data_IF_023933916336
#
_entry.id   IF_023933916336
#
_cell.length_a   1.000
_cell.length_b   1.000
_cell.length_c   1.000
_cell.angle_alpha   90.00
_cell.angle_beta   90.00
_cell.angle_gamma   90.00
#
_symmetry.space_group_name_H-M   'P 1'
#
loop_
_entity.id
_entity.type
_entity.pdbx_description
1 polymer ?
#
# COMPACT_ATOMS: atom_id res chain seq x y z
N UNK A 1 34.68 -24.53 29.36
CA UNK A 1 33.96 -24.04 29.95
C UNK A 1 33.51 -23.99 31.68
N UNK A 2 34.30 -24.38 31.90
CA UNK A 2 34.06 -24.28 33.64
C UNK A 2 34.47 -22.80 34.42
N UNK A 3 35.20 -22.00 33.66
CA UNK A 3 35.91 -20.56 34.59
C UNK A 3 34.72 -19.42 34.38
N UNK A 4 34.69 -20.10 32.54
CA UNK A 4 33.68 -18.48 31.84
C UNK A 4 32.60 -18.84 32.59
N UNK A 5 31.81 -19.93 33.02
CA UNK A 5 30.49 -19.90 34.11
C UNK A 5 30.43 -19.27 35.27
N UNK A 6 31.26 -19.39 35.97
CA UNK A 6 31.63 -19.33 37.18
C UNK A 6 32.22 -17.79 37.63
N UNK A 7 32.48 -16.89 36.69
CA UNK A 7 32.78 -15.80 36.74
C UNK A 7 31.54 -14.79 36.46
N UNK A 8 31.19 -15.50 35.56
CA UNK A 8 29.95 -14.46 34.71
C UNK A 8 28.91 -14.74 35.80
N UNK A 9 28.83 -15.54 36.83
CA UNK A 9 27.67 -16.07 37.71
C UNK A 9 27.88 -15.74 38.86
N UNK A 10 29.66 -15.31 39.42
CA UNK A 10 29.69 -14.09 40.02
C UNK A 10 29.28 -12.85 39.92
N UNK A 11 29.80 -12.47 38.89
CA UNK A 11 29.57 -10.69 38.77
C UNK A 11 28.04 -10.42 38.57
N UNK A 12 27.36 -11.05 37.85
CA UNK A 12 25.63 -11.09 37.73
C UNK A 12 25.03 -11.04 39.22
N UNK A 13 25.46 -12.04 40.05
CA UNK A 13 25.17 -12.21 41.48
C UNK A 13 25.74 -11.44 42.38
N UNK A 14 26.79 -10.27 42.11
CA UNK A 14 26.89 -9.27 43.02
C UNK A 14 26.50 -8.24 42.39
N UNK A 15 26.09 -8.14 41.00
CA UNK A 15 25.40 -6.78 40.88
C UNK A 15 24.52 -7.08 39.93
N UNK A 16 23.21 -7.68 40.75
CA UNK A 16 21.83 -7.87 40.00
C UNK A 16 21.28 -7.16 39.13
N UNK A 17 20.83 -5.98 39.68
CA UNK A 17 19.94 -4.61 39.17
C UNK A 17 21.03 -4.54 37.82
N UNK A 18 22.23 -3.77 37.90
CA UNK A 18 22.98 -3.15 36.98
C UNK A 18 23.07 -4.31 35.60
N UNK A 19 23.30 -5.69 35.77
CA UNK A 19 23.01 -6.35 34.76
C UNK A 19 21.70 -6.83 34.31
N UNK A 20 20.60 -6.95 35.56
CA UNK A 20 19.11 -6.63 34.98
C UNK A 20 18.87 -5.80 34.03
N UNK A 21 19.45 -4.72 33.97
CA UNK A 21 18.91 -3.09 33.27
C UNK A 21 19.17 -3.87 31.84
N UNK A 22 20.27 -4.65 30.96
CA UNK A 22 20.66 -4.63 29.93
C UNK A 22 19.58 -5.64 29.23
N UNK A 23 18.76 -7.07 29.56
CA UNK A 23 17.88 -6.84 28.74
C UNK A 23 16.38 -6.25 28.70
N UNK A 24 16.24 -5.15 30.21
CA UNK A 24 14.93 -4.34 29.95
C UNK A 24 15.35 -3.46 28.87
N UNK A 25 16.54 -2.67 28.91
CA UNK A 25 16.75 -1.86 27.52
C UNK A 25 17.07 -2.67 26.53
N UNK A 26 17.74 -3.70 26.05
CA UNK A 26 17.42 -4.17 24.97
C UNK A 26 16.06 -4.76 24.56
N UNK A 27 14.79 -4.70 25.33
CA UNK A 27 13.42 -4.68 25.26
C UNK A 27 12.98 -3.94 24.83
N UNK A 28 13.27 -2.28 25.22
CA UNK A 28 12.47 -1.03 24.85
C UNK A 28 13.46 -0.91 23.44
N UNK A 29 14.71 -0.78 23.42
CA UNK A 29 15.38 -0.87 22.12
C UNK A 29 14.89 -1.48 21.04
N UNK A 30 14.41 -3.03 21.32
CA UNK A 30 13.68 -3.99 20.04
C UNK A 30 12.35 -3.59 19.84
N UNK A 31 11.44 -2.55 20.36
CA UNK A 31 10.09 -2.52 20.40
C UNK A 31 10.39 -0.67 19.06
N UNK A 32 11.29 0.18 19.94
CA UNK A 32 12.03 1.59 19.55
C UNK A 32 12.34 0.83 17.99
N UNK A 33 13.23 0.13 17.95
CA UNK A 33 13.46 -0.36 16.28
C UNK A 33 12.36 -0.54 15.55
N UNK A 34 11.82 -2.10 15.67
CA UNK A 34 11.52 -2.42 14.99
C UNK A 34 9.87 -0.89 14.70
N UNK A 35 9.00 -0.21 15.54
CA UNK A 35 8.53 0.38 14.82
C UNK A 35 9.36 1.44 14.46
N UNK A 36 10.55 1.82 14.38
CA UNK A 36 10.95 3.07 13.69
C UNK A 36 11.26 2.25 12.34
N UNK A 37 11.41 1.11 11.96
CA UNK A 37 11.60 0.51 10.53
C UNK A 37 10.20 0.45 9.99
N UNK A 38 9.07 -0.07 10.43
CA UNK A 38 7.78 -0.32 10.06
C UNK A 38 7.45 1.52 9.79
N UNK A 39 8.42 2.45 10.52
CA UNK A 39 7.90 4.00 9.97
C UNK A 39 8.29 4.46 9.04
N UNK A 40 9.85 3.54 8.87
CA UNK A 40 10.02 4.35 7.57
C UNK A 40 10.04 3.65 6.75
N UNK A 41 9.49 2.20 6.66
CA UNK A 41 8.60 1.48 5.86
C UNK A 41 7.49 2.65 4.42
N UNK A 42 6.63 3.22 5.21
CA UNK A 42 5.87 3.89 4.80
C UNK A 42 5.97 5.33 4.79
N UNK A 43 7.11 5.82 5.85
CA UNK A 43 6.28 7.55 6.24
C UNK A 43 8.09 7.84 5.82
N UNK A 44 8.01 9.55 5.55
CA UNK A 44 6.88 10.41 4.86
C UNK A 44 6.50 9.36 3.70
N UNK A 45 5.45 9.68 2.78
CA UNK A 45 5.12 9.65 1.68
C UNK A 45 5.44 10.45 0.72
N UNK A 46 6.22 11.89 1.41
CA UNK A 46 7.01 12.79 0.56
C UNK A 46 8.13 12.65 0.87
N UNK A 47 9.41 13.02 -0.03
CA UNK A 47 10.67 12.93 0.75
C UNK A 47 11.09 14.35 1.38
N UNK A 48 11.08 13.84 3.03
CA UNK A 48 11.50 15.05 3.91
C UNK A 48 12.99 15.30 3.64
N UNK A 49 13.36 16.48 3.99
CA UNK A 49 14.85 16.74 4.08
C UNK A 49 15.85 18.07 3.15
N UNK A 50 16.54 18.18 3.15
CA UNK A 50 17.78 18.79 2.10
C UNK A 50 17.98 18.46 1.07
N UNK A 51 17.78 18.59 0.18
CA UNK A 51 17.84 18.24 -1.67
C UNK A 51 19.02 18.32 -1.92
N UNK A 52 20.33 18.50 -0.90
CA UNK A 52 20.95 18.79 -1.67
C UNK A 52 22.02 17.59 -2.43
N UNK A 53 21.80 16.89 -2.25
CA UNK A 53 22.12 15.10 -2.64
C UNK A 53 21.36 13.68 -2.58
N UNK A 54 20.33 13.77 -3.48
CA UNK A 54 19.61 12.32 -3.56
C UNK A 54 20.18 11.40 -4.28
N UNK A 55 20.57 10.21 -4.10
CA UNK A 55 20.73 9.30 -5.33
C UNK A 55 18.95 8.98 -5.65
N UNK A 56 19.78 8.50 -6.88
CA UNK A 56 18.20 7.96 -7.67
C UNK A 56 17.67 6.39 -6.97
N UNK A 57 16.34 6.89 -6.67
CA UNK A 57 15.30 5.40 -6.67
C UNK A 57 15.75 5.08 -4.97
N UNK A 58 16.44 6.12 -4.27
CA UNK A 58 17.30 5.52 -3.10
C UNK A 58 16.09 6.36 -1.72
N UNK A 59 15.34 5.98 -0.63
CA UNK A 59 14.58 6.61 0.32
C UNK A 59 15.49 7.22 1.10
N UNK A 60 16.68 7.51 1.17
CA UNK A 60 17.90 8.12 1.92
C UNK A 60 17.86 9.13 0.94
N UNK A 61 18.36 10.32 1.55
CA UNK A 61 19.24 11.41 1.04
C UNK A 61 20.11 11.51 1.76
N UNK A 62 20.94 12.99 1.85
CA UNK A 62 22.45 13.20 2.73
C UNK A 62 21.62 13.51 4.17
N UNK A 63 20.86 14.44 4.35
CA UNK A 63 19.71 14.58 5.20
C UNK A 63 18.32 14.82 4.87
N UNK A 64 17.91 13.91 4.43
CA UNK A 64 16.20 13.50 4.06
C UNK A 64 16.03 11.95 3.87
N UNK A 65 14.43 11.42 4.62
CA UNK A 65 14.31 10.73 4.71
C UNK A 65 12.88 10.72 3.33
N UNK A 66 12.75 9.69 2.95
CA UNK A 66 11.25 9.29 2.35
C UNK A 66 11.15 7.97 2.58
N UNK A 67 9.47 7.42 3.30
CA UNK A 67 9.11 6.23 3.31
C UNK A 67 9.89 5.14 2.40
N UNK A 68 9.62 3.93 2.49
CA UNK A 68 10.67 3.26 1.56
C UNK A 68 9.42 2.79 -0.05
N UNK A 69 8.33 2.39 0.42
CA UNK A 69 7.39 1.88 -0.54
C UNK A 69 6.89 3.43 -1.31
N UNK A 70 6.57 4.68 -0.62
CA UNK A 70 6.48 5.95 -1.61
C UNK A 70 7.64 5.98 -2.00
N UNK A 71 8.70 5.59 -2.16
CA UNK A 71 10.02 6.18 -3.14
C UNK A 71 10.00 5.16 -4.48
N UNK A 72 9.65 3.84 -4.30
CA UNK A 72 9.74 2.67 -5.34
C UNK A 72 7.93 2.82 -5.91
N UNK A 73 7.21 2.88 -5.92
CA UNK A 73 5.51 3.08 -6.21
C UNK A 73 5.60 2.30 -7.07
N UNK A 74 6.12 3.53 -8.50
CA UNK A 74 6.40 2.74 -9.95
C UNK A 74 6.75 1.48 -10.22
N UNK A 75 7.63 0.70 -9.62
CA UNK A 75 8.16 -0.39 -9.46
C UNK A 75 7.50 -1.05 -8.77
N UNK A 76 6.62 -0.91 -7.70
CA UNK A 76 5.63 -2.01 -6.88
C UNK A 76 4.70 -2.08 -7.80
N UNK A 77 4.07 -0.70 -8.39
CA UNK A 77 2.91 -0.50 -9.07
C UNK A 77 2.38 -1.55 -9.72
N UNK A 78 3.74 -1.72 -11.02
CA UNK A 78 3.70 -2.48 -11.91
C UNK A 78 4.03 -3.93 -12.01
N UNK A 79 4.37 -4.39 -10.85
CA UNK A 79 4.27 -5.59 -10.51
C UNK A 79 2.68 -6.13 -9.83
N UNK A 80 2.23 -5.37 -8.86
CA UNK A 80 0.98 -5.93 -8.67
C UNK A 80 -0.42 -5.41 -9.42
N UNK A 81 -0.32 -4.66 -10.33
CA UNK A 81 -0.84 -4.53 -12.02
C UNK A 81 -1.18 -5.71 -12.47
N UNK A 82 0.23 -6.13 -12.66
CA UNK A 82 0.92 -7.10 -13.57
C UNK A 82 0.28 -8.45 -13.02
N UNK A 83 -0.02 -8.80 -11.47
CA UNK A 83 -0.59 -10.13 -10.88
C UNK A 83 -1.59 -9.88 -11.36
N UNK A 84 -2.66 -9.01 -10.93
CA UNK A 84 -4.01 -8.72 -11.24
C UNK A 84 -4.59 -9.04 -12.41
N UNK A 85 -3.64 -8.21 -13.49
CA UNK A 85 -4.16 -8.74 -14.49
C UNK A 85 -4.29 -9.92 -15.74
N UNK A 86 -2.77 -10.65 -15.03
CA UNK A 86 -2.51 -11.82 -15.27
C UNK A 86 -2.67 -12.91 -14.87
N UNK A 87 -3.17 -13.26 -13.07
CA UNK A 87 -3.74 -14.35 -12.67
C UNK A 87 -4.96 -13.72 -11.95
N UNK A 88 -5.57 -12.42 -11.30
CA UNK A 88 -6.63 -12.35 -10.62
C UNK A 88 -8.14 -11.98 -11.48
N UNK A 89 -7.53 -11.02 -12.58
CA UNK A 89 -9.35 -10.48 -13.02
C UNK A 89 -9.13 -10.37 -14.50
N UNK A 90 -10.29 -10.86 -14.85
CA UNK A 90 -10.44 -10.28 -16.26
C UNK A 90 -11.53 -9.61 -16.52
N UNK A 91 -11.23 -8.72 -17.09
CA UNK A 91 -12.62 -7.73 -17.68
C UNK A 91 -13.86 -8.38 -18.50
N UNK A 92 -13.63 -9.60 -19.26
CA UNK A 92 -14.71 -9.87 -20.17
C UNK A 92 -15.36 -11.18 -19.28
N UNK A 93 -14.98 -11.60 -18.03
CA UNK A 93 -15.74 -12.19 -17.05
C UNK A 93 -16.37 -11.21 -15.99
N UNK A 94 -15.79 -10.07 -15.68
CA UNK A 94 -16.25 -9.09 -15.00
C UNK A 94 -17.39 -7.90 -15.33
N UNK A 95 -16.83 -7.63 -16.83
CA UNK A 95 -18.15 -7.10 -17.42
C UNK A 95 -19.44 -8.11 -18.22
N UNK A 96 -18.63 -9.41 -17.64
CA UNK A 96 -20.07 -10.60 -18.11
C UNK A 96 -21.09 -10.63 -17.67
N UNK A 97 -20.86 -10.03 -16.22
CA UNK A 97 -21.52 -10.38 -15.29
C UNK A 97 -22.97 -9.49 -15.44
N UNK A 98 -22.88 -8.41 -15.70
CA UNK A 98 -23.75 -7.53 -16.00
C UNK A 98 -24.69 -7.04 -17.04
N UNK A 99 -25.93 -7.27 -16.33
CA UNK A 99 -27.14 -7.61 -17.01
C UNK A 99 -27.44 -6.18 -18.25
N UNK A 100 -27.62 -6.78 -19.55
CA UNK A 100 -27.60 -5.70 -20.54
C UNK A 100 -28.71 -4.73 -20.20
N UNK A 101 -29.98 -5.44 -20.05
CA UNK A 101 -31.27 -4.15 -20.10
C UNK A 101 -31.14 -3.48 -18.72
N UNK A 102 -30.60 -4.03 -17.84
CA UNK A 102 -30.80 -3.51 -16.31
C UNK A 102 -29.47 -1.98 -16.51
N UNK A 103 -27.94 -2.44 -17.18
CA UNK A 103 -27.15 -1.31 -17.54
C UNK A 103 -27.54 -0.49 -17.71
N UNK A 104 -28.38 -0.68 -19.18
CA UNK A 104 -29.04 -0.02 -20.16
C UNK A 104 -30.17 1.32 -19.92
N UNK A 105 -30.91 0.78 -19.06
CA UNK A 105 -31.68 1.95 -18.73
C UNK A 105 -31.49 2.31 -17.43
N UNK A 106 -30.82 2.09 -16.66
CA UNK A 106 -29.59 3.02 -15.72
C UNK A 106 -28.28 3.78 -16.21
N UNK A 107 -28.28 3.46 -17.17
CA UNK A 107 -27.47 4.31 -17.82
C UNK A 107 -28.48 5.46 -18.54
N UNK A 108 -29.09 5.43 -19.45
CA UNK A 108 -30.12 6.12 -19.98
C UNK A 108 -30.42 7.34 -19.88
N UNK A 109 -30.76 7.90 -18.63
CA UNK A 109 -31.21 9.19 -18.09
C UNK A 109 -29.73 10.29 -18.11
N UNK A 110 -28.57 9.39 -18.01
CA UNK A 110 -27.43 10.51 -18.00
C UNK A 110 -27.06 10.29 -19.36
N UNK A 111 -27.29 9.63 -20.20
CA UNK A 111 -26.83 9.98 -21.66
C UNK A 111 -27.91 10.78 -22.24
N UNK A 112 -29.04 10.66 -21.80
CA UNK A 112 -30.42 12.07 -22.93
C UNK A 112 -30.02 13.23 -21.86
N UNK A 113 -29.85 13.30 -20.77
CA UNK A 113 -29.05 14.36 -20.44
C UNK A 113 -28.08 15.36 -21.05
N UNK A 114 -26.96 14.60 -21.91
CA UNK A 114 -26.15 14.92 -21.90
C UNK A 114 -26.42 14.91 -23.68
N UNK A 115 -26.70 14.62 -24.13
CA UNK A 115 -27.58 14.54 -25.47
C UNK A 115 -28.18 15.86 -25.38
N UNK A 116 -29.25 16.08 -24.51
CA UNK A 116 -30.34 17.18 -24.60
C UNK A 116 -29.02 18.63 -24.22
N UNK A 117 -28.42 18.45 -23.85
CA UNK A 117 -27.01 19.58 -23.47
C UNK A 117 -26.46 19.81 -24.60
N UNK A 118 -25.61 19.03 -25.64
CA UNK A 118 -25.23 19.33 -26.67
C UNK A 118 -26.14 19.60 -27.84
N UNK A 119 -27.40 18.92 -27.76
CA UNK A 119 -28.20 19.66 -28.89
C UNK A 119 -28.88 20.72 -28.79
N UNK A 120 -29.15 21.49 -27.50
CA UNK A 120 -29.58 22.41 -26.90
C UNK A 120 -28.91 23.93 -27.53
N UNK A 121 -27.06 23.70 -27.56
CA UNK A 121 -26.56 24.53 -28.17
C UNK A 121 -26.37 24.57 -29.86
N UNK A 122 -27.26 23.91 -30.68
CA UNK A 122 -26.88 23.51 -32.10
C UNK A 122 -28.30 24.47 -32.72
N UNK A 123 -27.74 25.69 -33.17
CA UNK A 123 -29.09 26.21 -33.73
C UNK A 123 -29.07 25.58 -35.77
N UNK A 124 -28.30 25.17 -35.85
CA UNK A 124 -28.34 24.28 -36.80
C UNK A 124 -29.33 23.30 -36.92
N UNK A 125 -30.73 23.86 -37.70
CA UNK A 125 -31.49 22.42 -38.17
C UNK A 125 -31.99 21.19 -38.10
N UNK A 126 -32.40 21.43 -37.17
CA UNK A 126 -34.03 20.20 -36.41
C UNK A 126 -33.00 19.48 -35.47
N UNK A 127 -32.03 20.00 -34.83
CA UNK A 127 -31.75 18.97 -33.91
C UNK A 127 -32.54 18.59 -33.00
N UNK A 128 -33.35 19.22 -32.32
CA UNK A 128 -34.63 18.73 -31.62
C UNK A 128 -35.19 17.65 -31.99
N UNK A 129 -35.59 17.53 -33.63
CA UNK A 129 -36.29 16.70 -33.63
C UNK A 129 -35.47 14.69 -34.05
N UNK A 130 -34.23 15.59 -34.31
CA UNK A 130 -33.24 14.43 -33.94
C UNK A 130 -32.93 14.09 -33.02
N UNK A 131 -32.72 14.92 -31.87
CA UNK A 131 -33.08 14.56 -30.54
C UNK A 131 -33.98 13.66 -30.26
N UNK A 132 -35.08 14.14 -30.29
CA UNK A 132 -36.26 13.22 -30.08
C UNK A 132 -36.32 11.83 -30.92
N UNK A 133 -36.05 11.42 -32.14
CA UNK A 133 -35.83 10.62 -32.66
C UNK A 133 -34.82 9.64 -32.30
N UNK A 134 -33.47 9.99 -31.70
CA UNK A 134 -32.38 9.21 -30.92
C UNK A 134 -32.60 8.65 -30.24
N UNK A 135 -33.93 9.53 -28.71
CA UNK A 135 -34.31 9.42 -27.39
C UNK A 135 -35.23 8.11 -27.33
N UNK A 136 -35.89 8.25 -28.60
CA UNK A 136 -36.95 6.92 -28.70
C UNK A 136 -36.30 5.69 -29.34
N UNK A 137 -35.52 5.70 -29.91
CA UNK A 137 -34.41 4.70 -30.15
C UNK A 137 -33.33 4.25 -29.03
N UNK A 138 -32.79 5.09 -28.14
CA UNK A 138 -31.66 4.75 -27.29
C UNK A 138 -32.60 3.52 -26.27
N UNK A 139 -33.67 3.55 -25.82
CA UNK A 139 -34.08 2.34 -24.94
C UNK A 139 -33.77 1.41 -25.50
N UNK A 140 -33.74 0.80 -26.86
CA UNK A 140 -33.93 -0.18 -27.84
C UNK A 140 -32.25 -0.31 -28.10
N UNK A 141 -31.38 0.64 -28.41
CA UNK A 141 -29.91 0.37 -28.66
C UNK A 141 -29.58 0.24 -27.39
N UNK A 142 -29.72 1.11 -26.34
CA UNK A 142 -28.50 0.76 -25.16
C UNK A 142 -28.36 -0.55 -24.41
N UNK A 143 -29.18 -2.06 -24.89
CA UNK A 143 -28.75 -3.35 -24.57
C UNK A 143 -28.11 -3.96 -25.39
N UNK A 144 -28.36 -3.22 -26.42
CA UNK A 144 -26.92 -4.17 -27.74
C UNK A 144 -26.24 -3.56 -27.42
N UNK A 145 -25.95 -2.41 -27.33
CA UNK A 145 -24.55 -1.62 -27.22
C UNK A 145 -23.54 -1.94 -25.53
N UNK A 146 -24.67 -1.91 -24.76
CA UNK A 146 -24.04 -3.33 -23.28
C UNK A 146 -23.65 -4.42 -23.78
N UNK A 147 -24.32 -5.25 -24.77
CA UNK A 147 -24.17 -6.43 -24.85
C UNK A 147 -22.64 -6.28 -25.91
N UNK A 148 -22.59 -5.55 -26.50
CA UNK A 148 -21.44 -5.34 -27.60
C UNK A 148 -20.28 -5.09 -26.77
N UNK A 149 -20.33 -4.17 -25.70
CA UNK A 149 -19.79 -3.89 -25.04
C UNK A 149 -18.81 -4.92 -23.91
N UNK A 150 -19.93 -5.83 -23.51
CA UNK A 150 -19.18 -6.87 -22.86
C UNK A 150 -18.33 -8.13 -23.38
N UNK A 151 -18.79 -7.52 -24.92
CA UNK A 151 -17.74 -8.83 -25.96
C UNK A 151 -16.51 -7.80 -26.13
N UNK A 152 -16.58 -6.98 -26.16
CA UNK A 152 -14.99 -6.16 -26.49
C UNK A 152 -14.18 -4.93 -25.37
N UNK A 153 -15.23 -5.50 -24.09
CA UNK A 153 -14.56 -4.55 -23.49
C UNK A 153 -12.98 -4.31 -22.96
N UNK A 154 -11.89 -5.67 -23.76
CA UNK A 154 -10.37 -5.31 -23.46
C UNK A 154 -10.10 -4.37 -24.92
N UNK A 155 -10.94 -4.39 -25.68
CA UNK A 155 -10.84 -2.96 -26.80
C UNK A 155 -11.00 -1.58 -26.49
N UNK A 156 -11.92 -1.89 -25.60
CA UNK A 156 -12.24 -0.01 -25.16
C UNK A 156 -11.82 0.59 -23.21
N UNK A 157 -11.25 -0.69 -22.71
CA UNK A 157 -11.20 -0.34 -20.94
C UNK A 157 -9.40 -1.29 -20.87
N UNK A 158 -8.65 -0.48 -20.56
CA UNK A 158 -7.46 -0.65 -20.33
C UNK A 158 -7.01 -0.83 -18.94
N UNK A 159 -7.46 -2.29 -18.10
CA UNK A 159 -7.09 -2.72 -16.57
C UNK A 159 -5.96 -2.22 -16.20
N UNK A 160 -4.66 -2.38 -16.91
CA UNK A 160 -3.41 -2.28 -16.21
C UNK A 160 -3.10 -0.52 -16.31
N UNK A 161 -3.48 -0.23 -17.15
CA UNK A 161 -3.58 1.85 -17.26
C UNK A 161 -4.34 2.11 -15.94
N UNK A 162 -5.26 1.87 -15.81
CA UNK A 162 -6.51 2.04 -14.61
C UNK A 162 -5.71 1.81 -13.15
N UNK A 163 -5.34 0.84 -13.22
CA UNK A 163 -4.67 0.38 -11.68
C UNK A 163 -3.64 0.87 -11.34
N UNK A 164 -2.54 0.89 -12.40
CA UNK A 164 -1.53 1.45 -12.78
C UNK A 164 -1.59 3.20 -12.10
N UNK A 165 -2.11 3.50 -13.25
CA UNK A 165 -2.54 5.36 -12.66
C UNK A 165 -3.35 5.70 -11.14
N UNK A 166 -4.24 4.48 -10.07
CA UNK A 166 -4.19 4.65 -9.26
C UNK A 166 -3.39 4.91 -8.27
N UNK A 167 -2.54 4.20 -8.46
CA UNK A 167 -0.84 3.88 -7.13
C UNK A 167 -0.09 4.87 -7.65
N UNK A 168 -0.30 5.08 -9.44
CA UNK A 168 0.94 6.24 -9.55
C UNK A 168 0.75 7.69 -8.89
N UNK A 169 -0.96 8.03 -9.41
CA UNK A 169 -1.03 9.41 -9.09
C UNK A 169 -1.05 9.55 -7.78
N UNK A 170 -1.52 8.82 -7.08
CA UNK A 170 -1.40 8.58 -5.69
C UNK A 170 -0.52 7.60 -4.59
N UNK A 171 0.58 8.11 -4.43
CA UNK A 171 0.97 7.04 -3.66
C UNK A 171 0.84 6.56 -2.35
N UNK A 172 -0.17 7.25 -1.43
CA UNK A 172 -0.98 6.91 -0.45
C UNK A 172 -1.71 5.68 -0.77
N UNK A 173 -2.37 6.21 -1.28
CA UNK A 173 -3.20 4.85 -2.32
C UNK A 173 -2.36 3.03 -2.22
N UNK A 174 -1.35 3.15 -2.66
CA UNK A 174 -0.06 2.03 -2.56
C UNK A 174 0.07 1.82 -0.90
N UNK A 175 0.51 2.92 0.02
CA UNK A 175 0.83 2.81 1.05
C UNK A 175 -0.47 2.36 1.97
N UNK A 176 -1.40 2.61 1.40
CA UNK A 176 -2.82 2.58 2.51
C UNK A 176 -3.12 0.80 2.10
N UNK A 177 -2.67 0.64 0.77
CA UNK A 177 -2.88 -1.12 0.59
C UNK A 177 -2.32 -1.75 1.41
N UNK A 178 -0.97 -1.59 1.40
CA UNK A 178 -0.07 -2.62 2.17
C UNK A 178 0.28 -2.53 3.58
N UNK A 179 -0.74 -0.78 4.57
CA UNK A 179 -0.86 -1.04 5.64
C UNK A 179 -1.92 -1.94 6.28
N UNK A 180 -3.14 -1.70 5.19
CA UNK A 180 -4.33 -2.50 5.35
C UNK A 180 -4.06 -3.55 5.07
N UNK A 181 -3.42 -4.28 4.35
CA UNK A 181 -3.45 -5.77 3.67
C UNK A 181 -2.19 -6.17 5.03
N UNK A 182 -1.39 -5.99 5.17
CA UNK A 182 -0.53 -6.15 6.97
C UNK A 182 -0.43 -5.88 8.18
N UNK A 183 -1.90 -4.92 8.34
CA UNK A 183 -1.76 -4.48 9.44
C UNK A 183 -0.86 -5.64 10.74
N UNK A 184 -1.45 -7.11 10.18
CA UNK A 184 -1.56 -7.65 11.93
C UNK A 184 -0.04 -7.96 11.58
N UNK A 185 0.15 -8.30 10.58
CA UNK A 185 1.76 -8.73 10.54
C UNK A 185 2.91 -7.51 10.73
N UNK A 186 2.29 -6.12 10.33
CA UNK A 186 3.30 -5.24 11.28
C UNK A 186 3.31 -5.11 12.44
N UNK A 187 2.06 -4.93 12.65
CA UNK A 187 1.76 -5.15 14.75
C UNK A 187 2.58 -6.24 15.52
N UNK A 188 2.48 -7.22 14.70
CA UNK A 188 3.78 -8.34 15.31
C UNK A 188 4.94 -8.03 14.57
N UNK A 189 5.36 -7.68 14.17
CA UNK A 189 6.88 -6.89 13.64
C UNK A 189 7.25 -6.04 14.81
N UNK A 190 6.32 -5.00 15.34
CA UNK A 190 6.58 -4.22 16.64
C UNK A 190 6.48 -4.65 18.06
N UNK A 191 5.76 -5.73 17.71
CA UNK A 191 5.38 -6.32 19.16
C UNK A 191 6.44 -7.22 19.80
N UNK A 192 6.71 -8.13 18.66
CA UNK A 192 8.16 -9.12 18.86
C UNK A 192 9.03 -8.35 19.08
N UNK A 193 9.43 -7.16 19.15
CA UNK A 193 10.71 -6.69 19.19
C UNK A 193 11.25 -6.48 20.63
N UNK A 194 10.07 -6.41 21.34
CA UNK A 194 9.98 -6.50 22.66
C UNK A 194 10.67 -7.63 23.70
N UNK A 195 9.75 -8.94 22.94
CA UNK A 195 9.98 -10.42 23.61
C UNK A 195 11.77 -10.67 22.60
N UNK A 196 11.65 -10.32 21.87
CA UNK A 196 13.08 -10.82 21.25
C UNK A 196 14.12 -10.24 21.69
N UNK A 197 13.95 -8.87 21.47
CA UNK A 197 15.11 -8.14 22.33
C UNK A 197 15.56 -8.18 23.71
N UNK A 198 13.92 -8.85 24.79
CA UNK A 198 14.78 -9.37 25.86
C UNK A 198 15.03 -10.64 26.09
N UNK A 199 15.02 -11.28 25.35
CA UNK A 199 15.66 -13.05 25.05
C UNK A 199 17.54 -12.82 24.12
N UNK A 200 17.25 -11.97 23.63
CA UNK A 200 18.84 -11.35 23.18
C UNK A 200 19.34 -10.53 24.04
N UNK A 201 18.81 -9.88 24.97
CA UNK A 201 19.24 -9.02 25.81
C UNK A 201 19.38 -9.81 27.03
N UNK A 202 19.11 -10.90 27.73
CA UNK A 202 19.68 -12.27 28.25
C UNK A 202 20.83 -12.68 27.92
N UNK A 203 20.89 -13.01 26.68
CA UNK A 203 22.11 -13.41 25.82
C UNK A 203 23.24 -12.16 25.96
N UNK A 204 23.46 -10.88 25.59
CA UNK A 204 23.83 -9.84 25.85
C UNK A 204 24.70 -9.87 27.08
N UNK A 205 23.79 -9.83 28.35
CA UNK A 205 24.15 -9.59 29.57
C UNK A 205 25.25 -10.77 29.70
N UNK A 206 24.65 -12.08 29.53
CA UNK A 206 26.11 -12.78 30.22
C UNK A 206 26.70 -12.81 29.13
N UNK A 207 26.84 -12.18 28.29
CA UNK A 207 28.33 -12.38 27.30
C UNK A 207 29.33 -10.56 27.69
N UNK A 208 28.39 -10.02 28.28
CA UNK A 208 29.46 -8.68 28.83
C UNK A 208 29.80 -9.10 30.19
N UNK A 209 29.02 -10.18 31.22
CA UNK A 209 29.46 -10.35 32.62
C UNK A 209 31.27 -11.18 32.20
N UNK A 210 31.16 -11.75 31.13
CA UNK A 210 32.11 -12.79 31.03
C UNK A 210 33.64 -11.50 30.34
N UNK A 211 33.03 -10.63 29.89
CA UNK A 211 33.85 -9.73 28.54
C UNK A 211 33.70 -8.33 28.93
N UNK A 212 33.83 -7.49 30.12
CA UNK A 212 32.97 -6.49 30.58
C UNK A 212 34.30 -4.94 30.01
N UNK A 213 34.15 -5.16 28.54
CA UNK A 213 34.74 -3.68 28.14
C UNK A 213 33.98 -2.66 27.64
N UNK A 214 34.15 -1.94 27.08
CA UNK A 214 33.48 -0.52 27.10
C UNK A 214 32.94 -1.01 25.30
N UNK A 215 33.36 -1.57 24.45
CA UNK A 215 33.19 -1.68 23.18
C UNK A 215 32.15 -2.88 23.24
N UNK A 216 31.87 -3.50 23.86
CA UNK A 216 31.54 -4.90 23.86
C UNK A 216 29.82 -4.60 24.20
N UNK A 217 29.39 -3.63 24.47
CA UNK A 217 28.10 -3.34 24.75
C UNK A 217 27.69 -2.50 23.60
N UNK A 218 28.20 -1.74 22.90
CA UNK A 218 27.33 -0.92 21.61
C UNK A 218 27.81 -2.06 20.41
N UNK A 219 28.89 -2.77 20.45
CA UNK A 219 28.85 -4.05 19.42
C UNK A 219 27.56 -5.27 19.46
N UNK A 220 27.52 -5.65 20.91
CA UNK A 220 26.59 -6.27 21.46
C UNK A 220 24.92 -5.93 21.02
N UNK A 221 24.79 -4.63 20.84
CA UNK A 221 23.70 -3.96 20.82
C UNK A 221 23.27 -3.61 19.48
N UNK A 222 23.92 -3.09 18.47
CA UNK A 222 24.08 -3.06 16.93
C UNK A 222 23.52 -5.28 16.44
N UNK A 223 24.44 -6.08 17.23
CA UNK A 223 24.38 -7.47 17.08
C UNK A 223 22.92 -7.77 17.07
N UNK A 224 22.35 -7.18 18.64
CA UNK A 224 20.92 -7.48 18.95
C UNK A 224 19.90 -6.86 17.71
N UNK A 225 20.17 -5.50 17.80
CA UNK A 225 19.21 -4.78 16.78
C UNK A 225 19.43 -4.98 15.34
N UNK A 226 20.11 -6.01 15.00
CA UNK A 226 20.24 -6.19 13.77
C UNK A 226 19.60 -7.90 13.30
N UNK A 227 20.18 -8.86 14.25
CA UNK A 227 19.28 -10.21 14.74
C UNK A 227 17.96 -9.80 14.91
N UNK A 228 17.91 -9.15 16.29
CA UNK A 228 16.34 -9.24 16.25
C UNK A 228 15.26 -9.01 15.05
N UNK A 229 15.59 -7.61 14.42
CA UNK A 229 14.77 -7.41 13.14
C UNK A 229 15.26 -8.27 11.88
N UNK A 230 16.19 -9.11 11.73
CA UNK A 230 16.07 -9.90 10.66
C UNK A 230 15.43 -11.30 11.36
N UNK A 231 14.87 -12.02 12.34
CA UNK A 231 14.22 -12.76 13.12
C UNK A 231 13.04 -12.28 12.87
N UNK A 232 12.25 -11.22 13.35
CA UNK A 232 11.54 -10.52 12.96
C UNK A 232 10.23 -10.82 11.74
N UNK A 233 11.44 -10.13 10.64
CA UNK A 233 10.74 -10.45 9.33
C UNK A 233 11.09 -11.80 8.84
N UNK A 234 11.85 -12.43 9.34
CA UNK A 234 12.16 -14.11 8.83
C UNK A 234 10.52 -15.13 9.33
N UNK A 235 10.02 -14.21 10.28
CA UNK A 235 8.70 -14.42 10.91
C UNK A 235 7.40 -14.79 10.04
N UNK A 236 7.71 -13.48 9.65
CA UNK A 236 6.72 -13.29 8.91
C UNK A 236 6.22 -13.76 7.43
N UNK A 237 7.63 -13.89 6.76
CA UNK A 237 6.68 -14.46 5.27
C UNK A 237 7.59 -15.99 5.48
N UNK A 238 8.33 -16.36 6.11
CA UNK A 238 9.18 -17.98 6.10
C UNK A 238 8.99 -18.64 7.08
N UNK A 239 8.11 -20.18 7.12
CA UNK A 239 8.80 -20.55 6.03
C UNK A 239 7.10 -20.52 4.93
N UNK A 240 6.99 -20.49 3.77
CA UNK A 240 5.50 -20.15 3.03
C UNK A 240 4.58 -21.50 3.00
N UNK A 241 5.29 -22.44 3.16
CA UNK A 241 4.58 -23.54 2.91
C UNK A 241 4.72 -24.28 4.31
N UNK A 242 3.47 -24.33 5.13
CA UNK A 242 3.09 -25.20 6.55
C UNK A 242 4.42 -26.09 6.75
N UNK A 243 5.08 -26.08 7.98
CA UNK A 243 6.43 -26.93 8.15
C UNK A 243 5.93 -27.60 9.73
N UNK A 244 5.96 -28.66 9.54
CA UNK A 244 5.28 -30.16 11.01
C UNK A 244 6.70 -30.14 11.28
N UNK A 245 6.91 -29.29 13.10
CA UNK A 245 7.83 -29.74 13.91
C UNK A 245 7.33 -30.96 14.80
N UNK A 246 8.42 -31.51 15.43
CA UNK A 246 8.52 -32.63 16.42
C UNK A 246 7.69 -33.79 16.07
N UNK A 247 7.14 -33.78 15.09
CA UNK A 247 6.62 -35.55 14.40
C UNK A 247 5.28 -34.88 14.18
N UNK A 248 4.95 -34.05 13.79
CA UNK A 248 3.75 -33.45 13.92
C UNK A 248 2.72 -32.79 14.62
N UNK A 249 2.97 -31.99 15.42
CA UNK A 249 2.68 -31.73 16.83
C UNK A 249 2.60 -30.29 17.22
N UNK A 250 2.94 -30.12 16.17
CA UNK A 250 2.68 -28.22 15.61
C UNK A 250 3.19 -27.90 14.35
N UNK A 251 2.33 -26.97 13.61
CA UNK A 251 3.13 -26.39 12.49
C UNK A 251 3.65 -24.98 12.32
N UNK A 252 4.46 -24.52 11.64
CA UNK A 252 5.50 -23.49 12.09
C UNK A 252 4.68 -22.56 10.09
N UNK A 253 4.33 -22.09 10.25
CA UNK A 253 4.34 -21.35 8.58
C UNK A 253 4.66 -19.07 8.75
N UNK A 254 5.51 -18.93 7.99
CA UNK A 254 5.03 -17.33 8.06
C UNK A 254 4.12 -17.12 8.31
N UNK A 255 3.84 -15.99 9.04
CA UNK A 255 2.44 -15.37 9.62
C UNK A 255 1.56 -15.11 8.56
N UNK A 256 1.98 -14.30 7.80
CA UNK A 256 1.87 -13.77 5.97
C UNK A 256 0.85 -14.40 5.27
N UNK A 257 0.94 -15.59 5.31
CA UNK A 257 0.89 -16.55 4.34
C UNK A 257 0.15 -17.44 5.39
N UNK A 258 0.20 -17.47 6.78
CA UNK A 258 -1.09 -18.15 7.52
C UNK A 258 -2.42 -17.29 7.42
N UNK A 259 -2.50 -16.50 7.28
CA UNK A 259 -3.42 -15.33 6.84
C UNK A 259 -3.90 -14.75 5.66
N UNK A 260 -3.42 -16.13 4.87
CA UNK A 260 -3.69 -15.79 3.13
C UNK A 260 -5.19 -15.58 3.06
N UNK A 261 -6.05 -16.16 3.94
CA UNK A 261 -7.51 -16.18 3.97
C UNK A 261 -7.93 -14.30 4.35
N UNK A 262 -7.84 -13.97 5.01
CA UNK A 262 -8.14 -12.53 5.68
C UNK A 262 -7.37 -11.52 4.68
N UNK A 263 -5.91 -11.61 4.44
CA UNK A 263 -5.14 -11.03 3.85
C UNK A 263 -5.59 -11.00 2.22
N UNK A 264 -6.52 -11.77 1.49
CA UNK A 264 -7.19 -11.99 0.00
C UNK A 264 -8.43 -10.89 0.50
N UNK A 265 -9.20 -11.30 1.71
CA UNK A 265 -10.39 -10.23 2.00
C UNK A 265 -9.90 -9.27 1.83
N UNK A 266 -9.09 -8.53 2.72
CA UNK A 266 -9.18 -6.94 2.83
C UNK A 266 -8.27 -6.33 1.39
N UNK A 267 -7.35 -7.53 0.74
CA UNK A 267 -6.99 -6.80 -0.42
C UNK A 267 -8.03 -6.65 -1.73
N UNK A 268 -9.10 -7.66 -1.86
CA UNK A 268 -10.68 -7.37 -2.31
C UNK A 268 -11.19 -6.36 -1.97
N UNK A 269 -11.59 -6.29 -0.98
CA UNK A 269 -12.54 -4.63 -0.26
C UNK A 269 -11.52 -3.91 -1.01
N UNK A 270 -9.88 -3.79 -0.49
CA UNK A 270 -9.60 -2.63 -0.90
C UNK A 270 -9.32 -1.82 -2.44
N UNK A 271 -9.42 -2.98 -3.37
CA UNK A 271 -9.35 -2.95 -4.36
C UNK A 271 -10.49 -2.42 -4.82
N UNK A 272 -11.37 -3.03 -4.77
CA UNK A 272 -13.09 -2.30 -4.95
C UNK A 272 -13.15 -1.01 -4.74
N UNK A 273 -12.91 -0.88 -3.35
CA UNK A 273 -13.33 0.30 -2.57
C UNK A 273 -12.58 1.71 -3.34
N UNK A 274 -11.12 1.68 -3.87
CA UNK A 274 -10.26 2.53 -3.78
C UNK A 274 -9.45 2.33 -5.08
N UNK A 275 -9.72 1.40 -5.80
CA UNK A 275 -8.63 1.24 -7.41
C UNK A 275 -9.69 1.21 -8.70
N UNK A 276 -10.87 0.32 -7.96
CA UNK A 276 -11.56 -0.29 -9.55
C UNK A 276 -12.95 -0.02 -9.03
N UNK A 277 -13.37 1.41 -8.64
CA UNK A 277 -14.43 1.90 -8.31
C UNK A 277 -15.22 1.38 -9.90
N UNK A 278 -16.60 1.48 -9.95
CA UNK A 278 -17.32 2.16 -11.11
C UNK A 278 -17.42 3.46 -11.28
N UNK A 279 -17.31 4.19 -10.83
CA UNK A 279 -16.77 6.15 -10.97
C UNK A 279 -15.50 5.54 -12.22
N UNK A 280 -14.31 4.93 -11.44
CA UNK A 280 -12.71 5.13 -11.77
C UNK A 280 -12.85 4.53 -13.23
N UNK A 281 -13.51 3.24 -13.34
CA UNK A 281 -13.79 2.04 -14.66
C UNK A 281 -14.86 3.08 -15.79
N UNK A 282 -16.21 3.72 -15.22
CA UNK A 282 -16.63 4.61 -15.74
C UNK A 282 -16.28 5.81 -16.67
N UNK A 283 -15.16 6.05 -15.73
CA UNK A 283 -14.64 7.57 -16.19
C UNK A 283 -13.57 7.39 -16.95
N UNK A 284 -12.84 6.06 -16.82
CA UNK A 284 -11.44 5.33 -17.74
C UNK A 284 -12.46 5.10 -19.48
N UNK A 285 -13.46 4.41 -19.65
CA UNK A 285 -14.69 4.30 -20.65
C UNK A 285 -14.47 5.94 -21.69
N UNK A 286 -14.82 7.08 -20.79
CA UNK A 286 -15.31 8.17 -21.21
C UNK A 286 -13.59 8.77 -21.80
N UNK A 287 -12.95 8.41 -21.69
CA UNK A 287 -11.18 9.23 -21.67
C UNK A 287 -10.91 9.48 -23.36
N UNK A 288 -10.86 10.58 -23.65
CA UNK A 288 -10.38 10.66 -25.31
C UNK A 288 -11.55 11.09 -25.91
N UNK A 289 -12.43 11.25 -25.62
CA UNK A 289 -13.60 12.04 -26.69
C UNK A 289 -13.82 11.49 -27.98
N UNK A 290 -13.81 12.26 -28.96
CA UNK A 290 -13.47 11.31 -30.57
C UNK A 290 -12.30 10.84 -30.67
N UNK A 291 -11.25 10.70 -30.07
CA UNK A 291 -10.29 9.71 -30.22
C UNK A 291 -10.16 8.65 -29.78
N UNK A 292 -11.58 8.74 -28.34
CA UNK A 292 -11.58 7.84 -27.27
C UNK A 292 -11.83 6.42 -27.81
N UNK A 293 -11.77 5.36 -27.19
CA UNK A 293 -12.37 4.19 -27.48
C UNK A 293 -13.85 3.92 -27.16
N UNK A 294 -14.16 4.45 -26.65
CA UNK A 294 -15.37 4.29 -26.35
C UNK A 294 -16.20 5.08 -27.58
N UNK A 295 -15.88 6.14 -28.15
CA UNK A 295 -16.44 6.91 -29.30
C UNK A 295 -16.38 5.84 -30.33
N UNK A 296 -14.90 5.15 -30.61
CA UNK A 296 -14.51 4.33 -31.89
C UNK A 296 -15.60 3.07 -31.71
N UNK A 297 -15.99 3.23 -30.42
CA UNK A 297 -16.84 1.55 -30.19
C UNK A 297 -18.47 2.15 -30.60
N UNK A 298 -18.57 2.88 -30.08
CA UNK A 298 -20.24 3.54 -30.46
C UNK A 298 -20.13 3.64 -32.22
N UNK A 299 -19.42 4.45 -32.50
CA UNK A 299 -19.21 4.80 -33.96
C UNK A 299 -19.41 3.20 -34.66
N UNK A 300 -18.59 2.38 -34.69
CA UNK A 300 -18.55 1.08 -34.86
C UNK A 300 -19.98 0.24 -34.82
N UNK A 301 -20.99 0.20 -33.78
CA UNK A 301 -21.62 -0.58 -33.83
C UNK A 301 -23.38 -0.04 -33.81
N UNK A 302 -23.21 1.53 -33.61
CA UNK A 302 -24.42 1.62 -34.22
C UNK A 302 -24.97 1.68 -35.47
N UNK A 303 -26.24 1.37 -35.73
CA UNK A 303 -26.83 1.01 -37.47
C UNK A 303 -27.05 1.91 -38.11
N UNK A 304 -26.84 3.33 -37.84
CA UNK A 304 -27.23 4.05 -38.47
C UNK A 304 -26.11 5.65 -38.84
N UNK A 305 -26.01 6.36 -39.50
CA UNK A 305 -25.37 7.66 -39.23
C UNK A 305 -25.87 8.59 -38.22
N UNK A 306 -25.02 8.07 -37.04
CA UNK A 306 -25.61 8.88 -35.94
C UNK A 306 -24.50 9.94 -36.43
N UNK A 307 -24.60 11.46 -35.89
CA UNK A 307 -23.76 12.75 -35.69
C UNK A 307 -22.54 12.66 -34.47
N UNK A 308 -21.37 12.95 -35.00
CA UNK A 308 -19.92 12.55 -33.78
C UNK A 308 -20.72 13.79 -32.82
N UNK A 309 -21.42 14.84 -33.20
CA UNK A 309 -21.94 15.39 -31.80
C UNK A 309 -22.93 14.58 -30.45
N UNK A 310 -23.69 13.69 -31.16
CA UNK A 310 -24.03 12.87 -30.22
C UNK A 310 -23.94 11.73 -30.03
N UNK A 311 -22.76 11.02 -30.50
CA UNK A 311 -21.77 10.52 -29.63
C UNK A 311 -20.55 10.51 -28.93
N UNK A 312 -20.49 11.85 -29.05
CA UNK A 312 -19.82 13.01 -28.20
C UNK A 312 -20.32 13.36 -26.94
N UNK A 313 -21.83 13.68 -26.85
CA UNK A 313 -22.55 13.63 -26.01
C UNK A 313 -22.67 12.42 -25.39
N UNK A 314 -22.58 11.21 -26.04
CA UNK A 314 -22.82 10.11 -25.22
C UNK A 314 -22.09 9.61 -24.15
N UNK A 315 -20.71 9.86 -25.00
CA UNK A 315 -19.32 10.07 -24.08
C UNK A 315 -19.26 10.32 -22.78
N UNK A 316 -19.69 12.06 -22.99
CA UNK A 316 -19.72 13.30 -22.04
C UNK A 316 -20.87 12.84 -21.04
N UNK A 317 -22.24 11.88 -21.33
CA UNK A 317 -22.95 11.62 -20.88
C UNK A 317 -22.53 10.09 -19.70
N UNK A 318 -21.91 8.94 -19.65
CA UNK A 318 -20.92 8.12 -19.19
C UNK A 318 -20.11 8.98 -17.92
N UNK A 319 -19.32 9.92 -18.61
CA UNK A 319 -18.42 10.93 -18.39
C UNK A 319 -19.01 10.99 -16.58
N UNK A 320 -20.20 12.17 -17.21
CA UNK A 320 -20.97 13.00 -16.06
C UNK A 320 -21.49 11.87 -15.09
N UNK A 321 -21.80 10.75 -15.73
CA UNK A 321 -22.24 9.31 -14.62
C UNK A 321 -21.17 9.18 -14.00
N UNK A 322 -19.97 8.96 -14.37
CA UNK A 322 -18.82 8.70 -13.71
C UNK A 322 -18.28 9.48 -12.78
N UNK A 323 -18.46 10.74 -12.94
CA UNK A 323 -17.70 12.07 -12.00
C UNK A 323 -19.22 12.33 -10.74
N UNK A 324 -20.31 12.05 -10.82
CA UNK A 324 -21.40 12.46 -10.03
C UNK A 324 -22.11 10.58 -8.99
N UNK A 325 -21.41 10.17 -8.25
CA UNK A 325 -22.18 9.36 -7.49
C UNK A 325 -22.92 9.49 -6.76
N UNK A 326 -23.33 10.94 -6.54
CA UNK A 326 -24.67 11.16 -5.88
C UNK A 326 -25.98 10.94 -6.59
N UNK A 327 -25.48 11.65 -7.63
CA UNK A 327 -26.69 11.88 -8.72
C UNK A 327 -27.29 10.54 -9.04
N UNK A 328 -26.38 9.66 -9.74
CA UNK A 328 -26.55 8.59 -10.36
C UNK A 328 -26.12 7.24 -9.46
N UNK A 329 -25.91 7.35 -8.38
CA UNK A 329 -26.10 6.67 -7.28
C UNK A 329 -26.71 4.80 -7.69
N UNK A 330 -27.63 4.81 -8.25
CA UNK A 330 -27.78 3.92 -8.92
C UNK A 330 -27.13 2.43 -9.94
N UNK A 331 -26.46 3.36 -10.79
CA UNK A 331 -25.35 2.76 -11.59
C UNK A 331 -24.50 2.28 -10.94
N UNK A 332 -24.14 3.40 -9.97
CA UNK A 332 -22.15 3.38 -9.31
C UNK A 332 -22.64 1.61 -8.33
N UNK A 333 -24.11 2.06 -7.41
CA UNK A 333 -24.17 0.77 -6.65
C UNK A 333 -24.32 -0.68 -8.05
N UNK A 334 -25.08 -0.67 -9.05
CA UNK A 334 -25.74 -1.45 -9.35
C UNK A 334 -24.00 -2.21 -10.50
N UNK A 335 -23.02 -1.35 -10.94
CA UNK A 335 -21.74 -2.03 -11.30
C UNK A 335 -21.25 -2.06 -10.76
N UNK A 336 -20.84 -1.85 -9.14
CA UNK A 336 -19.69 -2.26 -8.42
C UNK A 336 -20.06 -3.74 -7.55
N UNK A 337 -22.13 -3.99 -7.33
CA UNK A 337 -22.21 -4.94 -7.27
C UNK A 337 -22.61 -6.09 -7.83
N UNK A 338 -22.24 -5.55 -9.04
CA UNK A 338 -22.58 -6.77 -10.52
C UNK A 338 -21.02 -7.28 -10.95
N UNK A 339 -20.31 -6.26 -11.50
CA UNK A 339 -18.74 -6.61 -11.25
C UNK A 339 -17.91 -7.37 -10.31
N UNK A 340 -18.68 -7.45 -8.62
CA UNK A 340 -18.18 -8.71 -8.09
C UNK A 340 -16.70 -8.37 -7.95
N UNK A 341 -16.07 -7.46 -8.09
CA UNK A 341 -14.74 -7.58 -8.08
C UNK A 341 -13.75 -7.65 -6.88
N UNK A 342 -14.10 -7.52 -5.66
CA UNK A 342 -13.72 -7.46 -4.09
C UNK A 342 -13.78 -9.34 -3.99
N UNK A 343 -15.07 -9.73 -4.17
CA UNK A 343 -14.98 -11.28 -4.15
C UNK A 343 -14.38 -12.15 -5.03
N UNK A 344 -14.40 -11.80 -6.55
CA UNK A 344 -13.41 -12.09 -7.39
C UNK A 344 -12.24 -11.95 -7.27
N UNK A 345 -11.25 -11.15 -6.28
CA UNK A 345 -9.85 -10.81 -5.86
C UNK A 345 -9.39 -11.85 -5.08
N UNK A 346 -10.85 -11.66 -4.07
CA UNK A 346 -10.59 -12.38 -2.62
C UNK A 346 -9.97 -13.86 -2.80
N UNK A 347 -11.26 -14.66 -3.80
CA UNK A 347 -11.76 -15.92 -4.16
C UNK A 347 -10.27 -16.26 -4.90
N UNK A 348 -10.23 -15.78 -5.56
CA UNK A 348 -8.29 -16.65 -6.60
C UNK A 348 -7.35 -16.38 -5.88
N UNK A 349 -6.74 -15.40 -5.38
CA UNK A 349 -6.01 -15.32 -3.88
C UNK A 349 -6.05 -16.64 -3.14
N UNK A 350 -7.38 -16.73 -2.32
CA UNK A 350 -7.31 -17.48 -1.80
C UNK A 350 -7.14 -19.21 -1.93
N UNK A 351 -7.26 -19.57 -3.54
CA UNK A 351 -7.07 -20.72 -3.95
C UNK A 351 -5.80 -20.92 -4.64
N UNK A 352 -4.80 -20.15 -4.75
CA UNK A 352 -3.14 -19.85 -4.80
C UNK A 352 -2.93 -20.92 -3.55
N UNK A 353 -1.25 -21.61 -4.65
CA UNK A 353 -0.39 -21.92 -3.12
C UNK A 353 -0.07 -21.33 -2.12
N UNK A 354 0.49 -21.59 -0.77
CA UNK A 354 1.42 -20.52 -0.14
C UNK A 354 2.63 -19.88 -0.78
N UNK A 355 2.65 -20.58 -1.68
CA UNK A 355 4.23 -20.70 -2.22
C UNK A 355 4.16 -19.63 -3.43
N UNK A 356 2.79 -19.60 -4.38
CA UNK A 356 2.18 -18.98 -5.20
C UNK A 356 1.90 -17.47 -4.83
N UNK A 357 1.24 -17.48 -3.35
CA UNK A 357 0.96 -15.98 -2.47
C UNK A 357 1.95 -15.22 -2.40
N UNK A 358 2.88 -16.40 -2.04
CA UNK A 358 4.47 -15.70 -1.37
C UNK A 358 4.67 -14.95 -2.43
N UNK A 359 5.02 -15.69 -3.56
CA UNK A 359 5.56 -15.15 -4.98
C UNK A 359 4.55 -13.62 -5.10
N UNK A 360 3.18 -13.79 -4.99
CA UNK A 360 2.93 -12.58 -5.25
C UNK A 360 3.06 -11.19 -4.61
N UNK A 361 3.43 -11.16 -3.23
CA UNK A 361 3.33 -10.19 -2.30
C UNK A 361 4.81 -10.10 -2.14
N UNK A 362 5.78 -10.95 -1.21
CA UNK A 362 6.83 -11.02 -0.58
C UNK A 362 7.71 -10.52 -1.68
N UNK A 363 8.22 -10.63 -3.14
CA UNK A 363 8.72 -9.57 -3.92
C UNK A 363 8.40 -7.88 -3.68
N UNK A 364 7.04 -7.62 -3.13
CA UNK A 364 7.14 -6.05 -2.61
C UNK A 364 7.66 -5.69 -1.81
N UNK A 365 7.88 -6.68 -0.24
CA UNK A 365 8.08 -6.39 0.56
C UNK A 365 10.04 -6.57 0.59
N UNK A 366 10.46 -7.81 0.11
CA UNK A 366 11.92 -7.99 -0.21
C UNK A 366 12.84 -6.65 -0.28
N UNK A 367 12.21 -5.60 -1.39
CA UNK A 367 13.01 -5.38 -1.70
C UNK A 367 14.03 -4.11 -0.75
N UNK A 368 13.33 -4.17 0.55
CA UNK A 368 13.91 -3.35 1.74
C UNK A 368 14.09 -3.86 3.05
N UNK A 369 14.08 -5.03 2.90
CA UNK A 369 14.48 -6.29 4.53
C UNK A 369 15.24 -5.13 4.77
N UNK A 370 16.95 -5.40 4.02
CA UNK A 370 17.96 -4.86 4.25
C UNK A 370 18.28 -3.43 4.95
N UNK A 371 17.55 -2.51 4.76
CA UNK A 371 17.33 -1.63 4.76
C UNK A 371 16.77 -1.18 6.09
N UNK A 372 15.69 -1.99 6.72
CA UNK A 372 15.07 -2.25 7.94
C UNK A 372 16.13 -2.96 8.88
N UNK A 373 16.57 -4.18 8.65
CA UNK A 373 17.52 -4.54 9.38
C UNK A 373 19.27 -3.84 9.08
N UNK A 374 19.31 -3.00 8.45
CA UNK A 374 20.59 -2.37 8.63
C UNK A 374 20.49 -1.43 9.75
N UNK A 375 19.44 -0.60 9.64
CA UNK A 375 18.75 0.37 10.47
C UNK A 375 18.52 -0.25 12.26
N UNK A 376 18.00 -1.24 12.22
CA UNK A 376 18.04 -1.69 13.26
C UNK A 376 19.31 -2.15 13.90
N UNK A 377 20.35 -2.33 13.37
CA UNK A 377 21.99 -2.48 13.79
C UNK A 377 22.39 -1.28 14.31
N UNK A 378 22.06 0.05 13.27
CA UNK A 378 23.11 1.31 13.51
C UNK A 378 21.70 1.96 14.83
N UNK A 379 20.47 1.72 15.02
CA UNK A 379 19.89 1.92 16.34
C UNK A 379 20.46 1.15 17.80
N UNK A 380 20.68 -0.02 17.51
CA UNK A 380 21.30 -1.08 18.91
C UNK A 380 22.56 -0.32 18.93
N UNK A 381 23.44 -0.15 17.76
CA UNK A 381 24.73 0.27 18.43
C UNK A 381 25.26 1.71 19.04
N UNK A 382 23.97 2.35 18.67
CA UNK A 382 23.61 3.88 19.77
C UNK A 382 23.43 3.73 20.79
N UNK A 383 22.18 2.81 20.80
CA UNK A 383 21.62 2.66 22.07
C UNK A 383 22.95 2.03 23.11
N UNK A 384 23.73 0.58 22.83
CA UNK A 384 24.88 0.53 23.49
C UNK A 384 25.63 1.61 23.56
N UNK A 385 25.76 2.01 22.94
CA UNK A 385 26.41 3.76 22.99
C UNK A 385 26.55 4.56 24.24
N UNK A 386 25.11 4.71 24.33
CA UNK A 386 24.43 5.22 25.90
C UNK A 386 24.13 4.47 27.04
N UNK A 387 24.60 3.61 26.82
CA UNK A 387 23.96 2.42 27.93
C UNK A 387 25.85 2.43 28.47
N UNK A 388 26.80 2.66 27.71
CA UNK A 388 28.35 2.94 27.75
C UNK A 388 28.31 4.01 28.75
N UNK A 389 28.15 4.55 27.87
CA UNK A 389 28.00 6.54 28.24
C UNK A 389 27.42 6.66 29.76
N UNK A 390 26.32 6.52 29.83
CA UNK A 390 25.75 5.77 31.46
C UNK A 390 26.30 5.47 32.19
N UNK A 391 27.20 4.52 31.75
CA UNK A 391 28.10 3.55 32.98
C UNK A 391 27.44 2.95 34.25
N UNK A 392 27.62 2.03 35.05
CA UNK A 392 26.96 1.47 35.90
C UNK A 392 28.42 1.60 36.40
N UNK A 393 29.69 2.32 36.84
CA UNK A 393 30.93 2.48 37.32
C UNK A 393 30.45 3.83 38.76
N UNK A 394 30.68 3.36 39.70
CA UNK A 394 31.03 4.56 40.92
C UNK A 394 30.05 4.44 41.97
N UNK A 395 29.74 5.16 42.75
CA UNK A 395 28.66 5.51 43.92
C UNK A 395 27.61 5.46 43.78
N UNK A 396 27.04 5.53 42.28
CA UNK A 396 25.87 5.93 41.64
C UNK A 396 25.41 4.83 40.72
N UNK A 397 25.78 3.69 40.67
CA UNK A 397 25.58 2.34 39.53
C UNK A 397 24.43 2.30 39.74
N UNK A 398 24.08 1.54 41.33
CA UNK A 398 22.41 1.33 41.44
C UNK A 398 21.44 1.92 40.74
N UNK A 399 21.20 3.22 41.40
CA UNK A 399 19.77 4.34 41.31
C UNK A 399 20.16 4.62 39.81
N UNK A 400 21.20 4.69 39.22
CA UNK A 400 21.01 4.98 37.54
C UNK A 400 20.44 3.67 36.93
N UNK A 401 21.03 2.42 37.22
CA UNK A 401 20.35 1.42 36.86
C UNK A 401 19.06 0.80 36.92
N UNK A 402 18.25 1.23 37.79
CA UNK A 402 16.84 1.38 38.53
C UNK A 402 16.06 2.29 37.44
N UNK A 403 16.63 4.01 37.78
CA UNK A 403 15.65 4.75 36.56
C UNK A 403 16.08 3.82 35.55
N UNK A 404 16.77 4.10 34.93
CA UNK A 404 16.95 3.16 33.62
C UNK A 404 15.57 1.86 33.25
N UNK A 405 15.85 0.92 34.02
CA UNK A 405 14.75 -0.16 34.35
C UNK A 405 12.89 0.29 34.02
N UNK A 406 13.25 1.52 35.28
CA UNK A 406 11.72 2.13 35.73
C UNK A 406 11.72 2.72 34.04
N UNK A 407 12.56 3.74 33.70
CA UNK A 407 12.04 4.27 32.79
C UNK A 407 11.82 3.68 31.18
N UNK A 408 12.89 2.29 30.63
CA UNK A 408 12.52 1.43 29.74
C UNK A 408 11.07 0.42 29.97
N UNK A 409 10.66 0.02 31.28
CA UNK A 409 9.81 -0.47 31.79
C UNK A 409 8.06 0.62 31.53
N UNK A 410 8.34 1.77 31.81
CA UNK A 410 7.40 2.63 31.89
C UNK A 410 7.17 3.04 30.01
N UNK A 411 8.14 3.77 29.41
CA UNK A 411 8.26 4.25 28.07
C UNK A 411 7.82 3.15 27.13
N UNK A 412 7.80 1.49 27.71
CA UNK A 412 7.50 0.09 27.11
C UNK A 412 5.97 0.18 27.32
N UNK A 413 5.67 0.12 28.75
CA UNK A 413 4.00 0.18 28.54
C UNK A 413 3.32 1.13 28.21
N UNK A 414 3.76 2.82 28.07
CA UNK A 414 3.02 3.91 27.97
C UNK A 414 2.96 3.24 25.83
N UNK A 415 3.87 2.65 25.51
CA UNK A 415 3.99 2.48 24.03
C UNK A 415 2.42 1.62 23.63
N UNK A 416 2.68 0.57 24.88
CA UNK A 416 1.92 -0.43 24.06
C UNK A 416 0.24 0.04 24.55
N UNK A 417 0.00 1.02 25.67
CA UNK A 417 -0.86 1.42 26.11
C UNK A 417 -1.34 2.67 25.02
N UNK A 418 -0.82 3.18 24.45
CA UNK A 418 -0.94 4.29 23.31
C UNK A 418 -1.56 3.45 21.91
N UNK A 419 -0.40 2.23 21.42
CA UNK A 419 -1.04 1.43 20.29
C UNK A 419 -2.36 0.96 20.48
N UNK A 420 -2.79 0.36 22.13
CA UNK A 420 -4.22 -0.13 22.43
C UNK A 420 -5.16 0.64 22.18
N UNK A 421 -4.98 2.46 22.47
CA UNK A 421 -5.85 3.56 22.45
C UNK A 421 -6.42 3.81 21.45
N UNK A 422 -4.71 3.37 19.63
CA UNK A 422 -4.79 4.05 18.81
C UNK A 422 -6.07 2.72 17.82
N UNK A 423 -5.95 1.37 18.00
CA UNK A 423 -6.60 0.12 17.58
C UNK A 423 -8.02 0.45 17.95
N UNK A 424 -8.73 0.71 19.07
CA UNK A 424 -9.69 1.05 19.53
C UNK A 424 -10.82 2.67 18.90
N UNK A 425 -9.99 3.30 18.41
CA UNK A 425 -10.24 4.72 17.72
C UNK A 425 -10.14 4.60 16.48
N UNK A 426 -10.05 3.57 15.20
CA UNK A 426 -10.07 3.62 14.45
C UNK A 426 -11.69 3.01 13.71
N UNK A 427 -12.40 4.35 13.84
CA UNK A 427 -13.19 5.11 13.07
C UNK A 427 -12.91 4.61 11.94
N UNK A 428 -13.95 4.17 11.20
CA UNK A 428 -13.56 4.02 9.12
C UNK A 428 -13.19 5.91 8.77
N UNK A 429 -12.41 6.00 8.53
CA UNK A 429 -12.50 7.75 8.08
C UNK A 429 -13.19 7.64 6.89
N UNK A 430 -14.35 7.44 6.83
CA UNK A 430 -15.02 7.92 5.70
C UNK A 430 -14.98 9.64 5.72
N UNK A 431 -14.61 9.94 4.29
CA UNK A 431 -14.16 11.80 4.35
C UNK A 431 -12.88 12.07 5.22
N UNK A 432 -11.64 12.03 4.39
CA UNK A 432 -10.96 13.29 4.36
C UNK A 432 -10.92 13.54 2.64
N UNK A 433 -11.43 14.74 2.27
CA UNK A 433 -11.45 14.96 1.14
C UNK A 433 -10.39 14.91 0.39
N UNK A 434 -10.43 14.98 -0.96
CA UNK A 434 -9.22 14.46 -1.72
C UNK A 434 -8.88 16.10 -1.36
N UNK A 435 -7.48 16.06 -1.43
CA UNK A 435 -6.47 17.07 -1.41
C UNK A 435 -6.86 17.37 -2.60
N UNK A 436 -7.49 18.81 -2.90
CA UNK A 436 -7.55 19.57 -4.34
C UNK A 436 -5.71 19.80 -4.50
N UNK A 437 -5.61 19.24 -5.11
CA UNK A 437 -3.84 19.01 -6.12
C UNK A 437 -4.06 20.54 -6.23
N UNK A 438 -3.40 21.28 -5.80
CA UNK A 438 -3.32 22.58 -6.60
C UNK A 438 -2.20 22.80 -7.31
N UNK A 439 -3.37 22.80 -8.99
CA UNK A 439 -2.43 22.13 -10.25
C UNK A 439 -1.61 23.44 -10.54
N UNK A 440 -0.40 23.03 -10.10
CA UNK A 440 0.83 23.98 -10.74
C UNK A 440 0.84 23.72 -12.07
N UNK A 441 0.37 24.93 -12.85
CA UNK A 441 0.70 24.95 -14.28
C UNK A 441 2.39 24.52 -14.69
N UNK A 442 2.42 23.25 -15.36
CA UNK A 442 3.02 23.25 -16.04
C UNK A 442 3.77 23.99 -17.14
N UNK A 443 4.91 25.16 -16.08
CA UNK A 443 4.95 26.29 -17.60
C UNK A 443 5.85 25.29 -18.97
N UNK A 444 4.89 24.64 -19.67
CA UNK A 444 5.20 24.03 -20.56
C UNK A 444 6.41 24.74 -21.34
N UNK A 445 8.32 25.27 -21.20
CA UNK A 445 8.86 25.81 -21.80
C UNK A 445 8.99 25.91 -23.31
N UNK A 446 8.16 26.50 -24.41
CA UNK A 446 8.18 26.37 -25.42
C UNK A 446 9.71 26.86 -25.74
N UNK A 447 10.54 25.42 -26.97
CA UNK A 447 11.57 25.39 -27.26
C UNK A 447 11.46 26.55 -27.96
N UNK A 448 12.18 28.01 -27.96
CA UNK A 448 12.45 28.73 -28.69
C UNK A 448 13.33 28.19 -30.36
N UNK A 449 12.15 28.59 -31.18
CA UNK A 449 13.72 28.41 -32.18
C UNK A 449 14.35 29.11 -32.37
N UNK A 450 15.52 28.86 -32.78
CA UNK A 450 16.46 29.76 -33.31
C UNK A 450 16.61 30.78 -34.73
N UNK A 451 16.64 31.50 -34.57
CA UNK A 451 16.58 32.70 -36.25
C UNK A 451 17.70 31.53 -36.79
N UNK A 452 17.07 31.63 -38.19
CA UNK A 452 18.32 31.09 -39.23
C UNK A 452 18.65 32.72 -39.24
N UNK A 453 19.98 33.03 -39.14
CA UNK A 453 20.95 34.19 -39.93
C UNK A 453 20.93 34.14 -41.05
N UNK A 454 20.17 34.94 -42.47
CA UNK A 454 20.15 35.22 -42.87
C UNK A 454 21.50 36.66 -43.71
N UNK A 455 22.58 35.95 -43.86
CA UNK A 455 23.68 36.21 -44.28
C UNK A 455 24.62 36.30 -44.99
N UNK A 456 24.61 35.30 -45.87
CA UNK A 456 25.77 35.54 -47.42
C UNK A 456 25.08 34.82 -48.49
#
# INVERSE_FOLDING_TARGET
MGNFRRKAWQEISNRPIEFLSVPCVAAFVGILTNWMGVKMLFYPVEYRGLDWKRWDKTPYGLFGWQGVVPTKTDLMARRLVKIITDKLLSLEEAFGRLDPNELGQLLLPGIEDAVDSALAGSDRMGGNLYAWGVKKILPWLMPHIVTSLKQEIDQVLDLETIVLSAFVRDKATLVDLFQKVGRVELDFLVNSGFGLGFILGLGQMVFWAAHPVAWTLPAAGAFVGYVTNWIAIRMIFEPAEPVEIVGGLFEIQGMFESRQIEVSDEFGDFMQKRVLTAGDLLKDLSLGGEDGELFKFLRRHLPYPIPSEILSAAVDGVANIAADPIKYADVHKYVNERLDISDTLARRLKVLSPTEFEDLLHPVFQEDEITLIATGGVLGLAAGGLQTQLGWGGANAVPRAIGTIVFTLFSSLFFFLEQEYELDHDEPLVSTERPQLRRRETVVRRRTQIPEDRSN
#
